data_IF_886205696473
#
_entry.id   IF_886205696473
#
_cell.length_a   1.000
_cell.length_b   1.000
_cell.length_c   1.000
_cell.angle_alpha   90.00
_cell.angle_beta   90.00
_cell.angle_gamma   90.00
#
_symmetry.space_group_name_H-M   'P 1'
#
loop_
_entity.id
_entity.type
_entity.pdbx_description
1 polymer ?
#
# COMPACT_ATOMS: atom_id res chain seq x y z
N UNK A 1 13.18 8.35 -1.65
CA UNK A 1 14.06 7.53 -0.63
C UNK A 1 14.91 6.61 -1.02
N UNK A 2 16.46 6.67 -0.41
CA UNK A 2 17.21 5.29 -1.00
C UNK A 2 17.11 4.32 -0.78
N UNK A 3 16.05 3.67 0.05
CA UNK A 3 15.36 2.34 -0.12
C UNK A 3 14.02 2.10 0.35
N UNK A 4 12.91 1.58 -0.42
CA UNK A 4 11.77 1.03 0.16
C UNK A 4 11.42 -0.13 1.19
N UNK A 5 10.48 -0.03 1.77
CA UNK A 5 9.80 -0.73 2.02
C UNK A 5 9.46 -2.29 1.34
N UNK A 6 9.70 -3.54 1.72
CA UNK A 6 9.39 -4.72 0.97
C UNK A 6 8.94 -6.07 1.26
N UNK A 7 7.76 -6.13 1.62
CA UNK A 7 6.45 -6.80 2.70
C UNK A 7 5.51 -8.03 1.48
N UNK A 8 5.35 -7.47 0.50
CA UNK A 8 4.79 -8.31 -0.67
C UNK A 8 5.39 -9.20 -1.12
N UNK A 9 4.87 -10.24 -1.53
CA UNK A 9 5.27 -11.00 -3.09
C UNK A 9 4.23 -11.23 -3.73
N UNK A 10 4.76 -11.53 -5.43
CA UNK A 10 3.56 -11.83 -6.44
C UNK A 10 2.49 -12.50 -6.06
N UNK A 11 3.17 -13.99 -5.37
CA UNK A 11 2.17 -15.02 -5.06
C UNK A 11 2.70 -15.37 -3.69
N UNK A 12 2.23 -14.80 -2.41
CA UNK A 12 2.93 -15.63 -1.58
C UNK A 12 2.56 -17.18 -0.85
N UNK A 13 3.38 -17.67 -0.68
CA UNK A 13 3.79 -19.25 -0.19
C UNK A 13 3.49 -19.72 1.40
N UNK A 14 3.59 -18.31 2.29
CA UNK A 14 3.85 -18.59 3.54
C UNK A 14 2.34 -18.83 4.17
N UNK A 15 1.77 -17.26 4.11
CA UNK A 15 0.72 -16.46 4.38
C UNK A 15 -0.11 -15.80 3.86
N UNK A 16 -1.24 -16.02 3.71
CA UNK A 16 -2.37 -15.02 3.36
C UNK A 16 -2.94 -14.07 4.64
N UNK A 17 -2.28 -12.85 3.81
CA UNK A 17 -2.96 -11.55 4.90
C UNK A 17 -4.39 -10.83 4.49
N UNK A 18 -5.14 -11.12 3.91
CA UNK A 18 -6.36 -10.57 3.89
C UNK A 18 -7.20 -11.15 2.17
N UNK A 19 -8.36 -11.07 2.62
CA UNK A 19 -8.95 -11.73 1.23
C UNK A 19 -8.84 -10.84 0.42
N UNK A 20 -8.65 -11.80 -0.96
CA UNK A 20 -8.47 -11.33 -2.50
C UNK A 20 -7.04 -11.24 -2.52
N UNK A 21 -6.54 -11.43 -1.72
CA UNK A 21 -4.83 -11.77 -2.08
C UNK A 21 -4.64 -13.07 -3.00
N UNK A 22 -3.72 -13.13 -4.21
CA UNK A 22 -3.61 -14.15 -5.03
C UNK A 22 -2.76 -15.69 -4.44
N UNK A 23 -3.47 -16.63 -4.78
CA UNK A 23 -2.38 -17.51 -4.17
C UNK A 23 -1.86 -18.63 -5.59
N UNK A 24 -2.59 -18.34 -6.83
CA UNK A 24 -1.78 -19.06 -8.09
C UNK A 24 -2.71 -18.31 -8.89
N UNK A 25 -1.97 -18.57 -10.06
CA UNK A 25 -2.69 -18.12 -10.94
C UNK A 25 -2.88 -19.19 -12.69
N UNK A 26 -3.43 -18.89 -13.44
CA UNK A 26 -3.34 -19.74 -14.73
C UNK A 26 -3.32 -18.95 -15.69
N UNK A 27 -2.71 -19.45 -17.21
CA UNK A 27 -3.24 -19.15 -18.65
C UNK A 27 -3.21 -20.01 -18.97
N UNK A 28 -4.74 -19.19 -19.89
CA UNK A 28 -5.23 -20.80 -21.20
C UNK A 28 -5.32 -19.87 -22.08
N UNK A 29 -6.04 -20.52 -23.16
CA UNK A 29 -6.14 -19.78 -24.70
C UNK A 29 -7.86 -19.28 -24.36
N UNK A 30 -8.54 -19.23 -23.45
CA UNK A 30 -10.14 -18.76 -23.26
C UNK A 30 -9.70 -19.20 -22.19
N UNK A 31 -10.66 -17.27 -21.97
CA UNK A 31 -10.86 -17.14 -19.85
C UNK A 31 -11.43 -18.53 -19.99
N UNK A 32 -12.84 -18.86 -20.19
CA UNK A 32 -13.43 -20.01 -19.60
C UNK A 32 -12.74 -21.46 -19.37
N UNK A 33 -11.88 -21.58 -19.94
CA UNK A 33 -10.61 -22.76 -20.08
C UNK A 33 -9.77 -22.61 -18.64
N UNK A 34 -9.79 -21.13 -18.74
CA UNK A 34 -8.20 -20.42 -17.38
C UNK A 34 -9.83 -21.06 -16.09
N UNK A 35 -10.90 -19.95 -16.34
CA UNK A 35 -11.79 -20.41 -14.82
C UNK A 35 -12.05 -22.11 -14.53
N UNK A 36 -12.05 -22.80 -15.33
CA UNK A 36 -12.32 -24.22 -15.10
C UNK A 36 -11.15 -24.49 -14.90
N UNK A 37 -9.44 -24.47 -14.95
CA UNK A 37 -8.50 -24.53 -14.53
C UNK A 37 -8.32 -24.17 -13.43
N UNK A 38 -8.81 -22.66 -12.60
CA UNK A 38 -8.46 -22.72 -11.77
C UNK A 38 -9.76 -22.86 -10.45
N UNK A 39 -10.97 -23.83 -11.02
CA UNK A 39 -11.86 -24.72 -10.02
C UNK A 39 -10.91 -25.67 -10.06
N UNK A 40 -9.93 -26.68 -10.31
CA UNK A 40 -9.49 -27.89 -9.95
C UNK A 40 -8.07 -27.62 -9.13
N UNK A 41 -7.74 -26.51 -8.81
CA UNK A 41 -6.61 -26.15 -7.80
C UNK A 41 -7.17 -26.66 -6.40
N UNK A 42 -7.00 -27.12 -6.05
CA UNK A 42 -6.74 -27.58 -4.14
C UNK A 42 -5.95 -26.82 -3.89
N UNK A 43 -6.19 -26.33 -2.61
CA UNK A 43 -4.92 -25.30 -1.58
C UNK A 43 -5.26 -25.83 -0.17
N UNK A 44 -4.61 -26.54 0.15
CA UNK A 44 -4.50 -27.09 1.72
C UNK A 44 -4.07 -25.72 2.46
N UNK A 45 -4.77 -25.48 3.24
CA UNK A 45 -4.42 -24.64 4.37
C UNK A 45 -4.11 -24.77 5.33
N UNK A 46 -2.98 -24.44 6.38
CA UNK A 46 -2.38 -25.05 7.21
C UNK A 46 -3.11 -24.04 8.49
N UNK A 47 -2.42 -23.58 9.22
CA UNK A 47 -3.09 -23.04 10.56
C UNK A 47 -3.77 -21.96 10.15
N UNK A 48 -5.37 -22.07 10.84
CA UNK A 48 -6.40 -20.62 10.49
C UNK A 48 -5.69 -19.85 11.34
N UNK A 49 -5.43 -18.36 11.51
CA UNK A 49 -5.72 -17.15 12.39
C UNK A 49 -7.10 -16.76 12.33
N UNK A 50 -7.17 -15.81 13.57
CA UNK A 50 -8.23 -15.21 13.71
C UNK A 50 -7.51 -13.51 13.18
N UNK A 51 -8.67 -13.15 11.94
CA UNK A 51 -8.24 -12.17 11.54
C UNK A 51 -8.28 -10.60 12.32
N UNK A 52 -6.96 -9.62 12.63
CA UNK A 52 -6.55 -8.23 12.95
C UNK A 52 -7.48 -7.75 12.06
N UNK A 53 -9.08 -7.20 12.11
CA UNK A 53 -9.98 -6.38 11.61
C UNK A 53 -10.04 -5.00 12.04
N UNK A 54 -9.58 -5.34 13.69
CA UNK A 54 -9.54 -3.90 14.27
C UNK A 54 -8.17 -3.20 14.49
N UNK A 55 -8.28 -1.51 14.29
CA UNK A 55 -7.02 -1.05 14.36
C UNK A 55 -6.60 -1.21 15.65
N UNK A 56 -7.24 -0.85 16.50
CA UNK A 56 -6.96 -1.22 18.03
C UNK A 56 -6.06 -2.26 18.73
N UNK A 57 -7.19 -3.62 18.08
CA UNK A 57 -6.73 -4.49 18.48
C UNK A 57 -5.04 -5.11 17.66
N UNK A 58 -4.93 -4.50 16.45
CA UNK A 58 -3.49 -5.15 15.62
C UNK A 58 -2.61 -4.47 16.53
N UNK A 59 -2.81 -2.71 17.08
CA UNK A 59 -1.77 -2.50 18.05
C UNK A 59 -1.29 -2.63 19.22
N UNK A 60 -2.33 -3.93 20.01
CA UNK A 60 -2.15 -4.45 21.16
C UNK A 60 -0.76 -5.36 21.29
N UNK A 61 0.37 -5.05 22.68
CA UNK A 61 1.47 -5.56 22.80
C UNK A 61 1.60 -6.99 22.22
N UNK A 62 -0.10 -8.01 22.24
CA UNK A 62 0.26 -9.10 22.31
C UNK A 62 -0.81 -9.26 20.94
N UNK A 63 -0.79 -9.16 20.24
CA UNK A 63 -1.76 -8.82 18.89
C UNK A 63 -0.78 -10.20 18.08
N UNK A 64 -1.34 -10.75 17.55
CA UNK A 64 -0.77 -11.78 16.07
C UNK A 64 0.06 -10.91 15.37
N UNK A 65 1.29 -11.10 14.66
CA UNK A 65 2.03 -10.34 14.35
C UNK A 65 1.76 -11.16 12.57
N UNK A 66 1.16 -10.12 11.67
CA UNK A 66 0.84 -10.52 10.16
C UNK A 66 2.21 -10.71 9.35
N UNK A 67 2.99 -9.67 10.21
CA UNK A 67 4.79 -10.39 9.35
C UNK A 67 5.54 -10.40 10.65
N UNK A 68 6.07 -11.25 10.42
CA UNK A 68 7.58 -11.36 11.20
C UNK A 68 8.79 -10.83 10.90
N UNK A 69 8.74 -10.36 9.58
CA UNK A 69 9.92 -9.23 9.15
C UNK A 69 9.57 -8.86 8.00
N UNK A 70 9.84 -7.87 7.52
CA UNK A 70 9.70 -7.16 6.58
C UNK A 70 11.37 -6.68 5.38
N UNK A 71 11.50 -6.13 5.04
CA UNK A 71 12.68 -5.86 3.73
C UNK A 71 12.53 -4.54 4.13
N UNK A 72 13.63 -4.05 4.12
CA UNK A 72 14.34 -1.91 3.81
C UNK A 72 15.24 -2.29 2.45
N UNK A 73 14.57 -2.02 1.46
CA UNK A 73 16.03 -2.49 0.66
C UNK A 73 16.31 -3.80 0.69
N UNK A 74 17.59 -4.04 0.66
CA UNK A 74 17.94 -5.39 1.25
C UNK A 74 18.24 -5.90 2.53
N UNK A 75 17.82 -5.09 3.23
CA UNK A 75 17.97 -5.54 5.08
C UNK A 75 16.96 -5.84 5.32
N UNK A 76 16.70 -6.59 6.42
CA UNK A 76 15.68 -7.30 7.09
C UNK A 76 15.13 -6.83 8.03
N UNK A 77 14.43 -6.64 8.56
CA UNK A 77 13.54 -5.67 9.68
C UNK A 77 12.87 -6.17 10.41
N UNK A 78 12.55 -6.65 11.67
CA UNK A 78 11.75 -7.17 12.38
C UNK A 78 10.81 -6.27 12.68
N UNK A 79 9.27 -7.07 12.47
CA UNK A 79 8.28 -5.98 12.75
C UNK A 79 7.82 -5.98 14.18
N UNK A 80 7.25 -5.44 14.57
CA UNK A 80 6.69 -5.11 15.88
C UNK A 80 5.40 -4.55 16.07
N UNK A 81 4.43 -4.54 16.92
CA UNK A 81 2.92 -4.33 17.15
C UNK A 81 2.58 -4.10 15.81
N UNK A 82 2.67 -5.10 14.96
CA UNK A 82 1.83 -4.60 13.29
C UNK A 82 1.90 -3.20 12.90
N UNK A 83 3.44 -2.94 13.50
CA UNK A 83 3.83 -1.06 12.90
C UNK A 83 4.37 -1.56 11.25
N UNK A 84 3.96 -1.18 10.56
CA UNK A 84 4.95 -0.90 9.04
C UNK A 84 5.91 0.00 8.83
N UNK A 85 5.38 1.37 9.48
CA UNK A 85 6.65 2.12 9.21
C UNK A 85 5.80 3.68 10.31
N UNK A 86 7.22 4.42 10.44
CA UNK A 86 6.87 5.20 11.10
C UNK A 86 7.19 6.97 10.29
N UNK A 87 6.42 8.32 10.71
CA UNK A 87 7.26 9.12 10.36
C UNK A 87 7.07 10.25 11.89
N UNK A 88 7.54 11.02 12.38
CA UNK A 88 7.37 12.23 13.25
C UNK A 88 8.29 13.46 12.56
N UNK A 89 7.50 14.44 12.96
CA UNK A 89 8.04 15.88 12.64
C UNK A 89 7.68 16.55 13.74
N UNK A 90 9.08 17.54 14.41
CA UNK A 90 8.86 18.06 15.94
C UNK A 90 9.54 19.62 15.17
N UNK A 91 9.13 20.68 15.19
CA UNK A 91 9.34 22.33 15.54
C UNK A 91 9.05 22.55 16.46
N UNK A 92 10.40 23.56 16.78
CA UNK A 92 9.90 24.38 18.24
C UNK A 92 10.24 23.41 19.61
N UNK A 93 9.34 23.77 20.46
CA UNK A 93 9.19 23.10 21.42
C UNK A 93 8.01 23.09 22.24
N UNK A 94 6.98 22.25 22.31
CA UNK A 94 5.45 21.90 22.31
C UNK A 94 5.37 22.69 23.54
N UNK A 95 5.87 22.31 24.40
CA UNK A 95 5.45 22.20 25.93
C UNK A 95 5.43 23.31 26.19
N UNK A 96 6.46 24.86 25.68
CA UNK A 96 6.28 25.82 25.79
C UNK A 96 4.96 26.14 25.19
N UNK A 97 4.78 25.64 23.83
CA UNK A 97 3.97 26.58 23.19
C UNK A 97 2.57 26.20 23.45
N UNK A 98 2.06 25.13 24.10
CA UNK A 98 0.99 25.10 25.64
C UNK A 98 1.35 25.55 26.23
N UNK A 99 2.19 26.01 27.24
CA UNK A 99 1.99 26.87 28.09
C UNK A 99 1.86 28.64 27.69
N UNK A 100 2.18 28.73 26.71
CA UNK A 100 2.12 29.95 26.14
C UNK A 100 0.33 29.94 25.68
N UNK A 101 -0.60 28.81 25.86
CA UNK A 101 -2.15 28.93 25.07
C UNK A 101 -2.96 29.47 26.42
N UNK A 102 -4.01 30.12 25.74
CA UNK A 102 -4.79 30.91 26.87
C UNK A 102 -6.29 29.54 26.46
N UNK A 103 -6.22 29.36 25.21
CA UNK A 103 -7.19 27.90 25.27
C UNK A 103 -6.42 26.80 24.82
N UNK A 104 -6.89 25.27 24.93
CA UNK A 104 -6.67 24.64 24.42
C UNK A 104 -7.56 23.23 23.97
N UNK A 105 -7.64 23.31 22.62
CA UNK A 105 -8.66 21.87 22.24
C UNK A 105 -8.01 20.88 21.79
N UNK A 106 -8.43 19.52 22.48
CA UNK A 106 -8.03 18.60 21.93
C UNK A 106 -9.38 17.57 21.25
N UNK A 107 -9.79 16.61 20.16
CA UNK A 107 -10.44 16.40 19.45
C UNK A 107 -9.31 15.39 18.54
N UNK A 108 -10.58 14.13 18.60
CA UNK A 108 -10.15 12.99 17.69
C UNK A 108 -11.32 12.68 16.44
N UNK A 109 -10.78 12.39 15.10
CA UNK A 109 -11.66 12.57 14.10
C UNK A 109 -10.96 10.68 13.55
N UNK A 110 -12.08 11.10 12.68
CA UNK A 110 -11.55 9.26 11.94
C UNK A 110 -12.10 9.61 10.48
N UNK A 111 -11.41 8.74 9.28
CA UNK A 111 -12.15 8.93 7.95
C UNK A 111 -12.04 7.44 7.83
N UNK A 112 -13.00 7.06 6.91
CA UNK A 112 -13.46 5.34 6.36
C UNK A 112 -12.35 5.12 5.48
N UNK A 113 -12.31 4.23 4.76
CA UNK A 113 -11.88 3.28 4.13
C UNK A 113 -13.14 3.86 2.70
N UNK A 114 -12.49 3.67 1.98
CA UNK A 114 -13.21 4.48 0.65
C UNK A 114 -12.12 4.03 -0.77
N UNK A 115 -12.84 3.13 -1.47
CA UNK A 115 -12.38 2.73 -2.98
C UNK A 115 -12.06 3.76 -4.33
N UNK A 116 -11.44 3.95 -4.77
CA UNK A 116 -11.31 4.70 -5.76
C UNK A 116 -12.16 4.98 -7.42
N UNK A 117 -12.99 3.78 -7.20
CA UNK A 117 -13.89 3.59 -8.43
C UNK A 117 -13.92 4.08 -9.68
N UNK A 118 -12.59 3.91 -10.46
CA UNK A 118 -11.98 4.29 -11.67
C UNK A 118 -12.89 3.47 -12.46
N UNK A 119 -13.55 3.84 -13.87
CA UNK A 119 -14.53 3.24 -14.21
C UNK A 119 -13.74 1.59 -15.48
N UNK A 120 -12.50 1.79 -15.41
CA UNK A 120 -12.07 0.74 -16.05
C UNK A 120 -11.15 0.16 -15.10
N UNK A 121 -11.39 -1.25 -15.01
CA UNK A 121 -10.61 -2.23 -13.93
C UNK A 121 -9.10 -2.52 -14.34
N UNK A 122 -8.23 -2.79 -13.46
CA UNK A 122 -7.05 -3.03 -13.13
C UNK A 122 -7.07 -4.13 -14.33
N UNK A 123 -6.07 -3.88 -15.81
CA UNK A 123 -5.23 -4.77 -16.70
C UNK A 123 -4.29 -4.46 -16.70
N UNK A 124 -3.42 -5.63 -17.47
CA UNK A 124 -1.99 -6.05 -18.07
C UNK A 124 -2.24 -7.22 -19.29
N UNK A 125 -1.50 -6.31 -20.08
CA UNK A 125 -0.90 -7.18 -21.68
C UNK A 125 0.76 -7.37 -21.23
N UNK A 126 0.94 -9.06 -21.38
CA UNK A 126 2.63 -9.19 -21.17
C UNK A 126 2.89 -9.80 -22.14
N UNK A 127 4.13 -9.70 -23.42
CA UNK A 127 4.33 -9.77 -24.19
C UNK A 127 6.15 -10.29 -24.18
N UNK A 128 6.36 -12.03 -23.93
CA UNK A 128 7.83 -12.25 -24.28
C UNK A 128 8.32 -11.73 -25.36
N UNK A 129 9.74 -11.33 -24.90
CA UNK A 129 10.47 -11.07 -26.25
C UNK A 129 11.43 -12.15 -26.26
N UNK A 130 11.61 -12.36 -27.55
CA UNK A 130 12.57 -13.17 -28.38
C UNK A 130 14.47 -13.22 -27.29
N UNK A 131 14.57 -11.90 -26.99
CA UNK A 131 15.88 -11.80 -26.59
C UNK A 131 15.94 -11.73 -25.22
N UNK A 132 14.80 -12.71 -24.82
CA UNK A 132 14.52 -12.86 -22.88
C UNK A 132 13.93 -11.48 -22.42
N UNK A 133 13.52 -10.81 -23.07
CA UNK A 133 12.74 -9.34 -22.17
C UNK A 133 11.40 -9.42 -22.11
N UNK A 134 10.72 -8.54 -21.59
CA UNK A 134 9.40 -8.20 -21.52
C UNK A 134 8.99 -6.98 -22.04
N UNK A 135 7.59 -6.88 -23.06
CA UNK A 135 6.63 -5.54 -23.36
C UNK A 135 5.60 -5.64 -22.43
N UNK A 136 5.46 -4.57 -21.84
CA UNK A 136 4.46 -4.53 -20.78
C UNK A 136 2.94 -3.29 -20.63
N UNK A 137 1.85 -3.53 -21.53
CA UNK A 137 0.94 -2.70 -20.92
C UNK A 137 0.38 -2.74 -20.23
N UNK A 138 -0.07 -1.99 -19.49
CA UNK A 138 -0.88 -2.09 -17.62
C UNK A 138 -1.13 -0.66 -17.48
N UNK A 139 -2.29 -1.07 -17.32
CA UNK A 139 -2.74 0.24 -16.04
C UNK A 139 -1.79 0.88 -14.92
N UNK A 140 -1.32 1.89 -15.54
CA UNK A 140 -0.52 2.48 -14.44
C UNK A 140 -0.31 3.85 -14.84
N UNK A 141 -0.31 4.87 -13.15
CA UNK A 141 0.33 6.22 -13.65
C UNK A 141 1.48 6.32 -13.57
N UNK A 142 2.34 5.48 -13.28
CA UNK A 142 4.23 5.17 -13.34
C UNK A 142 4.76 4.55 -14.06
N UNK A 143 4.82 4.47 -15.31
CA UNK A 143 5.58 3.18 -16.13
C UNK A 143 6.65 3.13 -15.70
N UNK A 144 7.87 4.02 -15.35
CA UNK A 144 9.49 4.03 -14.84
C UNK A 144 9.02 3.09 -13.43
N UNK A 145 8.20 2.80 -12.76
CA UNK A 145 8.45 2.50 -11.53
C UNK A 145 8.09 0.36 -11.90
N UNK A 146 7.09 0.77 -12.61
CA UNK A 146 6.50 -0.52 -13.10
C UNK A 146 7.74 -1.53 -13.63
N UNK A 147 8.82 -0.98 -14.55
CA UNK A 147 9.96 -1.02 -15.21
C UNK A 147 10.70 -1.80 -14.11
N UNK A 148 11.17 -0.90 -13.16
CA UNK A 148 12.24 -1.00 -12.26
C UNK A 148 11.55 -2.36 -11.39
N UNK A 149 10.44 -2.42 -10.57
CA UNK A 149 9.91 -3.73 -10.09
C UNK A 149 10.17 -4.60 -10.71
N UNK A 150 9.27 -4.61 -11.93
CA UNK A 150 9.41 -6.36 -12.98
C UNK A 150 11.21 -6.67 -12.65
N UNK A 151 11.72 -5.37 -13.42
CA UNK A 151 13.74 -5.94 -13.42
C UNK A 151 13.74 -6.66 -12.31
N UNK A 152 13.57 -6.21 -11.37
CA UNK A 152 13.89 -6.75 -10.11
C UNK A 152 13.22 -7.77 -9.23
N UNK A 153 11.77 -8.38 -9.87
CA UNK A 153 11.47 -9.49 -9.45
C UNK A 153 11.74 -10.75 -10.52
N UNK A 154 11.63 -10.17 -11.66
CA UNK A 154 12.00 -11.49 -12.65
C UNK A 154 13.33 -11.61 -13.07
N UNK A 155 14.58 -11.42 -12.61
CA UNK A 155 15.78 -10.56 -13.05
C UNK A 155 16.22 -10.27 -14.04
N UNK A 156 15.25 -9.75 -14.85
CA UNK A 156 15.39 -9.11 -15.84
C UNK A 156 16.55 -7.71 -16.05
N UNK A 157 16.91 -7.42 -17.14
CA UNK A 157 17.96 -6.24 -17.48
C UNK A 157 16.98 -4.90 -17.48
N UNK A 158 16.85 -4.31 -17.11
CA UNK A 158 15.75 -3.01 -17.38
C UNK A 158 15.98 -2.86 -18.93
N UNK A 159 16.72 -2.71 -19.55
CA UNK A 159 16.95 -2.39 -20.93
C UNK A 159 16.47 -3.26 -21.94
N UNK A 160 15.59 -4.36 -21.25
CA UNK A 160 14.88 -5.47 -22.08
C UNK A 160 13.57 -5.60 -21.16
N UNK A 161 13.39 -4.71 -20.28
CA UNK A 161 12.03 -4.29 -19.34
C UNK A 161 10.87 -3.11 -20.24
N UNK A 162 9.87 -3.43 -21.12
CA UNK A 162 9.49 -1.90 -21.65
C UNK A 162 8.24 -1.97 -21.57
N UNK A 163 7.95 -1.11 -20.71
CA UNK A 163 6.61 -0.81 -20.04
C UNK A 163 5.55 0.10 -21.02
N UNK A 164 4.85 0.30 -21.54
CA UNK A 164 4.36 1.00 -22.60
C UNK A 164 3.35 1.86 -21.69
N UNK A 165 3.29 2.99 -22.15
CA UNK A 165 2.18 4.00 -21.77
C UNK A 165 0.91 3.69 -22.43
N UNK A 166 -0.15 3.33 -21.77
CA UNK A 166 -1.18 3.89 -22.65
C UNK A 166 -2.16 4.72 -22.22
N UNK A 167 -3.26 4.98 -22.75
CA UNK A 167 -4.68 5.23 -22.42
C UNK A 167 -5.38 4.70 -21.00
N UNK A 168 -5.89 5.43 -19.76
CA UNK A 168 -6.30 5.16 -18.78
C UNK A 168 -8.01 5.60 -18.55
N UNK A 169 -8.68 4.65 -18.45
CA UNK A 169 -10.43 5.06 -17.56
C UNK A 169 -10.18 5.56 -16.75
N UNK A 170 -9.32 5.95 -15.96
CA UNK A 170 -8.96 6.84 -14.93
C UNK A 170 -8.39 5.97 -13.51
N UNK A 171 -7.82 6.58 -12.56
CA UNK A 171 -7.42 5.79 -11.39
C UNK A 171 -7.01 6.87 -10.35
N UNK A 172 -7.45 8.06 -10.34
CA UNK A 172 -7.27 8.37 -8.79
C UNK A 172 -6.28 8.80 -7.61
N UNK A 173 -5.34 7.88 -7.94
CA UNK A 173 -4.47 7.26 -7.12
C UNK A 173 -3.63 5.75 -7.40
N UNK A 174 -5.11 4.92 -7.41
CA UNK A 174 -5.65 3.63 -7.68
C UNK A 174 -4.00 2.85 -8.33
N UNK A 175 -3.41 3.25 -9.17
CA UNK A 175 -2.28 2.98 -10.07
C UNK A 175 -1.01 3.65 -9.94
N UNK A 176 -0.38 4.39 -9.37
CA UNK A 176 0.70 5.22 -8.76
C UNK A 176 1.59 4.16 -8.37
N UNK A 177 1.32 2.80 -7.69
CA UNK A 177 1.97 1.79 -7.44
C UNK A 177 2.20 0.90 -8.84
N UNK A 178 2.99 0.21 -8.85
CA UNK A 178 2.74 -1.07 -9.70
C UNK A 178 1.37 -2.20 -9.39
N UNK A 179 0.37 -2.19 -9.76
CA UNK A 179 -1.00 -3.34 -9.52
C UNK A 179 -0.28 -4.57 -9.62
N UNK A 180 -1.28 -5.51 -8.61
CA UNK A 180 -0.55 -6.69 -8.42
C UNK A 180 -0.85 -7.55 -9.46
N UNK A 181 -1.92 -7.33 -10.16
CA UNK A 181 -2.12 -8.09 -11.69
C UNK A 181 -0.77 -7.86 -12.81
N UNK A 182 -0.01 -7.11 -12.26
CA UNK A 182 1.20 -6.88 -13.26
C UNK A 182 1.67 -7.83 -13.48
N UNK A 183 2.46 -8.00 -12.35
CA UNK A 183 3.65 -9.15 -12.32
C UNK A 183 3.28 -10.60 -12.09
N UNK A 184 2.13 -10.87 -11.70
CA UNK A 184 1.18 -11.84 -12.23
C UNK A 184 1.37 -12.17 -13.30
N UNK A 185 0.90 -11.36 -13.88
CA UNK A 185 0.41 -11.49 -15.88
C UNK A 185 1.83 -11.53 -16.59
N UNK A 186 3.04 -11.10 -16.51
CA UNK A 186 4.60 -10.63 -16.40
C UNK A 186 5.25 -12.15 -16.12
N UNK A 187 4.63 -13.02 -14.98
CA UNK A 187 5.06 -14.48 -14.78
C UNK A 187 4.40 -15.61 -15.68
N UNK A 188 3.01 -15.05 -15.72
CA UNK A 188 2.74 -16.45 -16.86
C UNK A 188 2.80 -15.78 -18.02
N UNK A 189 3.16 -15.04 -18.49
CA UNK A 189 3.72 -14.65 -19.98
C UNK A 189 5.23 -15.42 -20.18
N UNK A 190 5.92 -15.12 -19.63
CA UNK A 190 7.01 -15.68 -19.44
C UNK A 190 6.96 -16.74 -19.24
N UNK A 191 6.54 -17.54 -18.18
CA UNK A 191 6.13 -19.32 -18.17
C UNK A 191 5.33 -19.77 -19.21
N UNK A 192 4.33 -19.00 -19.85
CA UNK A 192 3.67 -19.83 -21.16
C UNK A 192 4.96 -19.55 -22.69
N UNK A 193 5.48 -18.65 -22.30
CA UNK A 193 6.68 -17.73 -23.53
C UNK A 193 5.41 -17.77 -24.45
N UNK A 194 4.59 -16.71 -24.31
CA UNK A 194 2.88 -16.68 -25.03
C UNK A 194 3.11 -15.26 -24.67
N UNK A 195 2.09 -14.13 -25.22
CA UNK A 195 1.55 -12.76 -24.71
C UNK A 195 0.23 -13.49 -23.99
N UNK A 196 -0.03 -13.03 -22.92
CA UNK A 196 -1.07 -13.00 -21.97
C UNK A 196 -1.77 -11.56 -21.43
N UNK A 197 -3.03 -11.94 -21.52
CA UNK A 197 -3.88 -10.88 -21.14
C UNK A 197 -4.34 -11.23 -19.80
N UNK A 198 -4.66 -10.14 -18.72
CA UNK A 198 -5.30 -10.63 -17.59
C UNK A 198 -5.79 -9.49 -17.25
N UNK A 199 -7.27 -9.18 -16.95
CA UNK A 199 -8.20 -8.28 -16.60
C UNK A 199 -8.83 -8.63 -15.38
N UNK A 200 -9.04 -7.71 -14.18
CA UNK A 200 -9.48 -8.08 -13.40
C UNK A 200 -11.13 -7.78 -13.05
N UNK A 201 -12.42 -8.59 -12.97
CA UNK A 201 -13.62 -8.01 -12.33
C UNK A 201 -13.55 -6.85 -11.78
N UNK A 202 -14.64 -6.51 -11.27
CA UNK A 202 -15.01 -4.92 -10.87
C UNK A 202 -14.38 -5.50 -9.44
N UNK A 203 -15.29 -6.55 -8.51
CA UNK A 203 -14.94 -7.17 -7.60
C UNK A 203 -13.39 -7.65 -7.13
N UNK A 204 -12.55 -8.02 -8.29
CA UNK A 204 -11.13 -8.22 -7.51
C UNK A 204 -10.24 -7.05 -7.57
N UNK A 205 -10.65 -5.93 -8.54
CA UNK A 205 -10.46 -4.73 -8.29
C UNK A 205 -10.30 -4.31 -7.03
N UNK A 206 -11.48 -4.04 -6.51
CA UNK A 206 -12.01 -3.68 -5.16
C UNK A 206 -11.09 -4.33 -4.12
N UNK A 207 -10.34 -5.51 -4.25
CA UNK A 207 -9.56 -6.21 -3.05
C UNK A 207 -8.01 -6.14 -3.45
N UNK A 208 -7.74 -5.41 -4.26
CA UNK A 208 -6.27 -5.16 -4.82
C UNK A 208 -5.48 -3.93 -3.85
N UNK A 209 -6.36 -3.19 -3.36
CA UNK A 209 -6.23 -2.36 -2.26
C UNK A 209 -7.31 -0.81 -2.67
N UNK A 210 -7.06 0.02 -1.34
CA UNK A 210 -8.10 1.24 -1.38
C UNK A 210 -7.28 2.39 -0.58
N UNK A 211 -7.83 3.78 -0.20
CA UNK A 211 -7.59 4.79 0.51
C UNK A 211 -7.56 3.89 1.94
N UNK A 212 -6.16 4.20 2.55
CA UNK A 212 -6.02 3.82 3.72
C UNK A 212 -7.08 4.77 4.85
N UNK A 213 -7.84 4.58 5.58
CA UNK A 213 -8.63 4.70 7.31
C UNK A 213 -7.70 5.80 8.07
N UNK A 214 -7.96 6.71 8.61
CA UNK A 214 -6.91 7.71 9.20
C UNK A 214 -7.73 8.07 10.22
N UNK A 215 -7.36 7.57 11.95
CA UNK A 215 -7.46 8.13 13.02
C UNK A 215 -6.70 9.07 13.44
N UNK A 216 -6.82 10.51 13.84
CA UNK A 216 -6.34 11.33 13.88
C UNK A 216 -6.88 11.90 15.50
N UNK A 217 -5.67 11.97 16.36
CA UNK A 217 -5.78 12.87 17.47
C UNK A 217 -5.05 13.96 17.57
N UNK A 218 -5.95 15.48 17.36
CA UNK A 218 -5.16 16.62 17.20
C UNK A 218 -5.78 17.68 18.39
N UNK A 219 -4.60 18.21 19.17
CA UNK A 219 -4.62 19.06 20.00
C UNK A 219 -3.99 20.56 19.56
N UNK A 220 -4.88 21.83 19.47
CA UNK A 220 -4.44 22.76 19.14
C UNK A 220 -4.10 23.78 20.67
N UNK A 221 -3.43 24.67 20.56
CA UNK A 221 -3.15 25.86 21.69
C UNK A 221 -3.32 27.15 20.76
N UNK A 222 -4.06 27.78 21.07
CA UNK A 222 -4.33 29.43 20.70
C UNK A 222 -4.44 30.05 22.02
N UNK A 223 -3.80 31.80 21.76
CA UNK A 223 -4.53 32.80 22.43
C UNK A 223 -5.88 33.43 22.28
N UNK A 224 -6.42 34.33 22.57
CA UNK A 224 -7.82 34.62 22.62
C UNK A 224 -7.73 35.63 21.41
N UNK A 225 -6.46 36.22 21.26
CA UNK A 225 -6.56 36.92 19.71
C UNK A 225 -6.70 35.79 18.44
N UNK A 226 -6.53 34.88 18.80
CA UNK A 226 -6.70 34.07 18.00
C UNK A 226 -5.33 33.07 17.16
N UNK A 227 -4.54 33.64 17.66
CA UNK A 227 -3.10 33.63 17.09
C UNK A 227 -2.84 31.25 17.83
N UNK A 228 -2.64 31.09 17.14
CA UNK A 228 -2.03 29.05 17.01
C UNK A 228 -0.21 28.99 17.97
N UNK A 229 0.04 28.28 19.18
CA UNK A 229 1.13 28.95 19.56
C UNK A 229 1.64 27.12 19.66
N UNK A 230 0.68 26.49 19.59
CA UNK A 230 1.30 25.01 19.66
C UNK A 230 0.27 23.55 19.03
N UNK A 231 0.03 22.66 18.05
CA UNK A 231 -0.14 21.73 17.81
C UNK A 231 -0.05 20.84 17.37
N UNK A 232 -0.46 19.71 18.34
CA UNK A 232 -0.09 18.09 18.26
C UNK A 232 -0.74 17.07 17.48
N UNK A 233 -0.14 17.07 16.65
CA UNK A 233 -0.98 15.79 15.76
C UNK A 233 -0.88 14.37 15.98
N UNK A 234 -1.13 13.51 16.29
CA UNK A 234 -0.73 11.93 16.29
C UNK A 234 -1.76 11.16 15.62
N UNK A 235 -1.34 10.52 14.80
CA UNK A 235 -2.05 9.80 13.45
C UNK A 235 -1.92 8.26 13.48
N UNK A 236 -3.00 7.32 13.49
CA UNK A 236 -3.16 6.05 13.22
C UNK A 236 -3.32 6.09 11.72
N UNK A 237 -2.86 4.85 11.10
CA UNK A 237 -2.92 4.59 9.91
C UNK A 237 -3.23 3.11 9.61
N UNK A 238 -4.47 2.42 9.43
CA UNK A 238 -4.97 1.12 9.02
C UNK A 238 -4.45 1.04 7.73
N UNK A 239 -3.55 0.21 7.44
CA UNK A 239 -3.10 -0.01 5.76
C UNK A 239 -3.24 -1.41 5.43
N UNK A 240 -4.11 -2.33 6.17
CA UNK A 240 -4.56 -3.61 5.17
C UNK A 240 -2.96 -4.03 5.56
N UNK A 241 -3.28 -5.41 4.70
CA UNK A 241 -2.29 -6.58 4.53
C UNK A 241 -0.85 -6.52 4.14
N UNK A 242 -1.04 -5.26 3.33
CA UNK A 242 0.38 -4.98 2.49
C UNK A 242 0.62 -3.76 2.43
N UNK A 243 2.32 -2.97 2.88
CA UNK A 243 2.38 -1.51 2.59
C UNK A 243 2.14 -1.34 1.49
N UNK A 244 1.84 -0.57 0.82
CA UNK A 244 1.55 0.53 -0.99
C UNK A 244 2.03 1.49 -0.66
N UNK A 245 1.66 2.47 0.04
CA UNK A 245 2.15 3.96 0.23
C UNK A 245 1.69 4.47 1.61
N UNK A 246 2.03 3.35 2.78
CA UNK A 246 1.82 4.11 3.93
C UNK A 246 2.94 5.32 4.29
N UNK A 247 4.23 5.21 4.09
CA UNK A 247 4.92 6.28 4.51
C UNK A 247 5.23 7.17 3.47
N UNK A 248 4.77 7.64 2.48
CA UNK A 248 4.74 8.67 1.82
C UNK A 248 3.00 9.32 2.07
N UNK A 249 2.29 8.53 2.71
CA UNK A 249 0.40 9.06 3.44
C UNK A 249 0.80 9.83 4.42
N UNK A 250 2.13 9.13 5.00
CA UNK A 250 2.03 9.51 6.28
C UNK A 250 2.73 10.76 6.49
N UNK A 251 3.43 10.98 5.13
CA UNK A 251 4.71 12.59 4.93
C UNK A 251 3.48 13.64 4.36
N UNK A 252 2.41 13.15 3.39
CA UNK A 252 1.49 13.99 3.11
C UNK A 252 0.39 15.11 4.02
N UNK A 253 -0.04 14.00 5.59
CA UNK A 253 -0.53 13.98 5.83
C UNK A 253 0.30 15.27 7.27
N UNK A 254 1.96 14.94 7.49
CA UNK A 254 2.92 15.64 8.08
C UNK A 254 2.56 17.21 7.38
N UNK A 255 2.77 16.86 5.81
CA UNK A 255 3.17 18.00 5.22
C UNK A 255 2.02 19.27 5.12
N UNK A 256 0.62 18.42 5.03
CA UNK A 256 -0.66 19.55 5.16
C UNK A 256 -0.89 19.91 6.63
N UNK A 257 -0.67 18.87 7.81
CA UNK A 257 -0.88 19.82 9.14
C UNK A 257 0.59 20.95 9.05
N UNK A 258 1.40 20.58 8.78
CA UNK A 258 2.44 22.01 9.16
C UNK A 258 2.09 22.99 7.79
N UNK A 259 1.88 22.85 6.52
CA UNK A 259 1.82 23.94 5.86
C UNK A 259 0.65 24.89 6.17
N UNK A 260 -0.51 24.63 6.69
CA UNK A 260 -2.17 24.92 6.50
C UNK A 260 -2.00 26.47 7.42
N UNK A 261 -1.38 26.35 8.68
CA UNK A 261 -0.88 27.47 9.68
C UNK A 261 0.13 27.57 9.81
N UNK A 262 0.71 28.88 10.61
CA UNK A 262 1.76 29.87 11.08
C UNK A 262 1.72 28.64 12.51
N UNK A 263 2.48 28.08 13.09
CA UNK A 263 2.48 27.42 14.24
C UNK A 263 4.21 27.95 14.98
N UNK A 264 4.38 28.42 15.21
CA UNK A 264 5.77 28.46 16.11
C UNK A 264 6.43 27.27 16.60
N UNK A 265 5.57 26.23 17.44
CA UNK A 265 5.88 24.97 17.98
C UNK A 265 4.74 23.84 17.57
N UNK A 266 5.30 22.96 17.12
CA UNK A 266 4.45 21.50 16.66
C UNK A 266 5.51 20.28 16.13
N UNK A 267 4.31 19.09 16.81
CA UNK A 267 4.34 18.00 16.64
C UNK A 267 3.76 17.14 15.86
N UNK A 268 4.07 16.20 14.99
CA UNK A 268 3.16 14.68 14.53
C UNK A 268 3.51 13.88 14.99
N UNK A 269 3.01 12.79 15.20
CA UNK A 269 3.47 11.40 15.35
C UNK A 269 2.69 10.45 14.51
N UNK A 270 3.19 9.87 13.22
CA UNK A 270 2.53 9.06 12.34
C UNK A 270 2.74 7.44 12.39
N UNK A 271 1.94 6.77 13.20
CA UNK A 271 2.30 4.76 12.56
C UNK A 271 1.12 4.74 11.63
N UNK A 272 1.87 4.21 10.56
CA UNK A 272 1.08 2.82 9.69
C UNK A 272 0.86 1.52 10.22
N UNK A 273 0.10 0.62 10.80
CA UNK A 273 -0.53 -0.44 10.97
C UNK A 273 -1.53 -1.41 10.20
N UNK A 274 -0.12 -2.38 10.23
CA UNK A 274 -0.93 -4.05 9.38
C UNK A 274 -2.44 -4.03 9.94
N UNK A 275 -3.51 -4.67 8.89
CA UNK A 275 -4.78 -5.16 9.80
C UNK A 275 -4.77 -6.34 8.46
N UNK A 276 -5.75 -7.25 8.56
CA UNK A 276 -6.05 -8.41 7.77
C UNK A 276 -7.24 -8.10 6.60
N UNK A 277 -7.28 -6.33 6.67
CA UNK A 277 -8.14 -5.79 5.81
C UNK A 277 -7.64 -5.64 4.22
N UNK A 278 -7.87 -5.43 3.16
CA UNK A 278 -7.47 -4.50 1.95
C UNK A 278 -6.73 -3.39 2.25
#
# INVERSE_FOLDING_TARGET
>A
PDKTYRDRTVLPKDKIRHVGEAVAACAAETEEKGFSALKKIKIEWGKKWEPLINLEEAMETNAPQIYDHVYLGEERVDTKKNIACERDVEVGDIEEGFKEADVIVERTFSTQRIYHMQLETKSAVCVPEADGGITVWTTSQGIHNVRILLGNIFNIPLNKVNVKRITLGGSFGSSIQMNSITPICVALALKAKRPVKLVTTREEDIYDHSKYPLKTILKIGAKKDGKLTAAHCRVQVEIGGHNIQAYPYLGCVAGWFASLYKYKNLKYEGTAIYTNKV
#
